data_IF_549642264479
#
_entry.id   IF_549642264479
#
_cell.length_a   1.000
_cell.length_b   1.000
_cell.length_c   1.000
_cell.angle_alpha   90.00
_cell.angle_beta   90.00
_cell.angle_gamma   90.00
#
_symmetry.space_group_name_H-M   'P 1'
#
loop_
_entity.id
_entity.type
_entity.pdbx_description
1 polymer ?
#
# COMPACT_ATOMS: atom_id res chain seq x y z
N UNK A 1 33.43 -56.98 22.81
CA UNK A 1 33.94 -55.87 22.08
C UNK A 1 33.31 -54.50 22.60
N UNK A 2 34.09 -53.74 23.57
CA UNK A 2 33.89 -52.98 24.05
C UNK A 2 33.46 -51.74 23.44
N UNK A 3 32.82 -50.98 23.87
CA UNK A 3 32.03 -50.36 23.26
C UNK A 3 32.61 -48.65 23.36
N UNK A 4 34.21 -48.75 24.14
CA UNK A 4 35.33 -47.68 23.64
C UNK A 4 35.74 -47.44 22.46
N UNK A 5 35.91 -48.99 21.44
CA UNK A 5 36.30 -49.23 20.72
C UNK A 5 35.60 -48.68 19.74
N UNK A 6 34.52 -49.01 19.85
CA UNK A 6 33.53 -48.59 18.67
C UNK A 6 33.93 -47.19 18.77
N UNK A 7 33.49 -46.31 20.20
CA UNK A 7 33.34 -44.69 19.56
C UNK A 7 34.32 -44.58 19.19
N UNK A 8 35.67 -44.82 19.71
CA UNK A 8 37.21 -44.33 18.78
C UNK A 8 36.78 -44.39 17.54
N UNK A 9 36.46 -45.59 16.64
CA UNK A 9 36.31 -45.74 15.12
C UNK A 9 35.46 -44.54 14.76
N UNK A 10 34.31 -44.75 14.99
CA UNK A 10 33.29 -43.73 14.70
C UNK A 10 33.76 -41.77 14.93
N UNK A 11 34.62 -42.01 15.68
CA UNK A 11 35.03 -40.26 15.68
C UNK A 11 36.05 -40.50 14.37
N UNK A 12 37.02 -41.27 14.36
CA UNK A 12 37.65 -41.59 13.45
C UNK A 12 37.17 -41.24 11.72
N UNK A 13 36.09 -42.01 11.86
CA UNK A 13 35.44 -42.05 10.48
C UNK A 13 34.11 -40.35 10.16
N UNK A 14 33.83 -40.17 11.30
CA UNK A 14 33.51 -38.10 11.21
C UNK A 14 34.68 -37.31 10.79
N UNK A 15 35.55 -37.36 11.34
CA UNK A 15 36.84 -36.73 10.87
C UNK A 15 36.92 -36.92 9.40
N UNK A 16 37.49 -37.96 9.08
CA UNK A 16 37.78 -38.52 7.47
C UNK A 16 36.35 -37.45 6.23
N UNK A 17 35.38 -37.97 6.86
CA UNK A 17 34.02 -37.74 6.47
C UNK A 17 34.28 -35.38 6.14
N UNK A 18 34.90 -34.98 7.24
CA UNK A 18 34.51 -33.69 7.42
C UNK A 18 36.23 -33.64 6.65
N UNK A 19 37.44 -34.03 6.50
CA UNK A 19 38.50 -34.00 5.89
C UNK A 19 38.05 -33.66 4.41
N UNK A 20 37.00 -35.00 4.20
CA UNK A 20 36.87 -35.25 2.75
C UNK A 20 35.99 -34.45 2.19
N UNK A 21 35.11 -33.82 3.20
CA UNK A 21 33.83 -32.20 2.70
C UNK A 21 35.05 -31.40 2.57
N UNK A 22 35.71 -31.46 3.26
CA UNK A 22 36.81 -29.62 2.78
C UNK A 22 37.21 -29.62 1.13
N UNK A 23 37.87 -30.97 1.10
CA UNK A 23 38.34 -31.13 -0.11
C UNK A 23 37.18 -30.79 -1.25
N UNK A 24 35.88 -31.60 -2.03
CA UNK A 24 34.79 -31.76 -2.04
C UNK A 24 34.59 -29.87 -2.18
N UNK A 25 34.39 -29.15 -0.69
CA UNK A 25 34.13 -27.97 -0.94
C UNK A 25 35.08 -27.01 -1.84
N UNK A 26 36.42 -27.68 -1.67
CA UNK A 26 37.43 -26.72 -2.32
C UNK A 26 37.48 -26.84 -4.10
N UNK A 27 37.00 -27.88 -4.46
CA UNK A 27 36.85 -28.49 -6.03
C UNK A 27 35.71 -27.91 -6.37
N UNK A 28 34.67 -28.10 -5.90
CA UNK A 28 33.35 -27.75 -5.74
C UNK A 28 33.28 -25.66 -6.06
N UNK A 29 34.21 -25.01 -5.27
CA UNK A 29 34.43 -23.25 -5.39
C UNK A 29 35.59 -23.61 -6.74
N UNK A 30 36.32 -24.34 -6.81
CA UNK A 30 37.42 -24.31 -8.11
C UNK A 30 36.55 -24.44 -9.18
N UNK A 31 35.84 -25.68 -9.52
CA UNK A 31 35.11 -25.78 -10.75
C UNK A 31 34.36 -24.58 -10.79
N UNK A 32 33.55 -23.84 -10.10
CA UNK A 32 32.58 -22.87 -9.63
C UNK A 32 32.96 -21.34 -10.45
N UNK A 33 34.47 -21.03 -9.93
CA UNK A 33 35.00 -19.71 -10.49
C UNK A 33 35.75 -20.31 -12.07
N UNK A 34 35.74 -21.74 -12.60
CA UNK A 34 35.89 -21.17 -14.11
C UNK A 34 34.75 -20.88 -14.65
N UNK A 35 33.37 -21.01 -14.52
CA UNK A 35 32.24 -20.66 -14.94
C UNK A 35 32.09 -19.30 -15.24
N UNK A 36 31.61 -18.20 -16.60
CA UNK A 36 31.86 -17.35 -17.15
C UNK A 36 31.06 -15.98 -16.31
N UNK A 37 30.43 -17.07 -15.71
CA UNK A 37 29.30 -16.22 -14.49
C UNK A 37 29.48 -15.64 -13.32
N UNK A 38 30.60 -16.56 -12.94
CA UNK A 38 31.93 -16.12 -11.39
C UNK A 38 32.77 -14.96 -12.22
N UNK A 39 32.67 -14.16 -13.38
CA UNK A 39 33.76 -13.65 -13.57
C UNK A 39 33.42 -12.16 -14.32
N UNK A 40 31.75 -12.19 -13.99
CA UNK A 40 31.15 -11.03 -13.87
C UNK A 40 31.67 -9.95 -12.79
N UNK A 41 31.94 -8.23 -13.14
CA UNK A 41 32.08 -7.75 -11.89
C UNK A 41 31.11 -7.81 -10.86
N UNK A 42 31.29 -7.79 -9.72
CA UNK A 42 30.16 -7.67 -8.64
C UNK A 42 29.43 -6.46 -8.64
N UNK A 43 29.71 -5.45 -9.29
CA UNK A 43 28.60 -4.15 -9.79
C UNK A 43 27.89 -4.51 -10.61
N UNK A 44 27.66 -5.45 -11.72
CA UNK A 44 26.71 -5.98 -12.57
C UNK A 44 25.80 -7.19 -11.94
N UNK A 45 26.73 -8.03 -11.02
CA UNK A 45 25.76 -8.95 -10.15
C UNK A 45 24.93 -8.19 -9.21
N UNK A 46 25.85 -7.36 -8.76
CA UNK A 46 24.96 -6.92 -7.75
C UNK A 46 23.47 -6.15 -8.17
N UNK A 47 23.58 -5.25 -9.46
CA UNK A 47 22.40 -4.86 -10.26
C UNK A 47 21.55 -5.77 -10.40
N UNK A 48 22.04 -7.05 -10.92
CA UNK A 48 21.34 -8.44 -11.10
C UNK A 48 20.17 -8.90 -9.87
N UNK A 49 21.06 -8.88 -8.64
CA UNK A 49 20.47 -9.03 -7.48
C UNK A 49 19.21 -8.33 -7.19
N UNK A 50 19.68 -6.86 -7.10
CA UNK A 50 18.61 -5.86 -6.80
C UNK A 50 17.40 -5.61 -8.05
N UNK A 51 17.27 -6.22 -9.38
CA UNK A 51 16.30 -7.02 -10.37
C UNK A 51 15.99 -7.78 -9.92
N UNK A 52 16.26 -9.12 -9.26
CA UNK A 52 15.42 -10.22 -8.49
C UNK A 52 14.99 -10.09 -7.19
N UNK A 53 15.27 -9.04 -6.46
CA UNK A 53 14.67 -8.55 -5.09
C UNK A 53 12.98 -7.35 -5.41
N UNK A 54 13.10 -7.23 -6.30
CA UNK A 54 11.91 -6.44 -7.14
C UNK A 54 10.40 -6.85 -5.63
N UNK A 55 9.90 -5.64 -4.96
CA UNK A 55 9.03 -5.89 -4.15
C UNK A 55 8.10 -6.00 -4.86
N UNK A 56 7.10 -7.26 -4.90
CA UNK A 56 5.73 -6.86 -5.82
C UNK A 56 5.28 -5.46 -5.56
N UNK A 57 4.54 -4.94 -6.56
CA UNK A 57 4.05 -3.45 -5.69
C UNK A 57 3.34 -2.70 -4.75
N UNK A 58 2.76 -3.85 -3.97
CA UNK A 58 2.18 -3.94 -2.80
C UNK A 58 2.43 -4.04 -1.77
N UNK A 59 4.10 -4.18 -1.45
CA UNK A 59 4.81 -4.48 -0.37
C UNK A 59 4.06 -6.16 -0.15
N UNK A 60 4.11 -7.09 -0.91
CA UNK A 60 3.80 -8.54 -1.26
C UNK A 60 4.77 -9.19 -0.38
N UNK A 61 5.82 -8.87 0.50
CA UNK A 61 7.36 -9.42 0.52
C UNK A 61 8.17 -9.43 -0.63
N UNK A 62 9.49 -9.49 -1.09
CA UNK A 62 10.21 -10.02 -2.09
C UNK A 62 9.80 -11.71 -1.85
N UNK A 63 9.35 -12.43 -2.66
CA UNK A 63 8.32 -14.20 -2.65
C UNK A 63 10.08 -15.03 -1.90
N UNK A 64 9.30 -15.53 -1.71
CA UNK A 64 10.24 -16.89 -0.90
C UNK A 64 11.01 -17.28 -1.89
N UNK A 65 12.08 -16.83 -2.47
CA UNK A 65 13.21 -17.80 -3.47
C UNK A 65 14.01 -16.84 -3.75
N UNK A 66 13.64 -15.56 -3.89
CA UNK A 66 14.31 -14.13 -4.13
C UNK A 66 16.22 -14.12 -3.69
N UNK A 67 15.99 -15.08 -2.56
CA UNK A 67 18.11 -14.99 -2.34
C UNK A 67 18.43 -16.15 -2.94
N UNK A 68 18.01 -17.06 -3.55
CA UNK A 68 18.45 -18.01 -4.03
C UNK A 68 19.60 -18.35 -5.13
N UNK A 69 19.90 -16.84 -5.36
CA UNK A 69 20.96 -15.92 -5.66
C UNK A 69 22.25 -16.56 -4.77
N UNK A 70 22.35 -16.72 -3.53
CA UNK A 70 22.44 -16.88 -2.22
C UNK A 70 23.48 -17.95 -2.51
N UNK A 71 22.93 -19.55 -3.03
CA UNK A 71 22.97 -20.64 -2.93
C UNK A 71 24.17 -21.12 -3.91
N UNK A 72 24.01 -20.10 -5.31
CA UNK A 72 24.63 -20.22 -6.87
C UNK A 72 25.73 -20.52 -6.85
N UNK A 73 26.79 -19.50 -5.97
CA UNK A 73 28.18 -19.92 -5.89
C UNK A 73 28.78 -19.20 -4.61
N UNK A 74 29.94 -19.05 -4.39
CA UNK A 74 30.80 -18.63 -3.58
C UNK A 74 31.58 -17.02 -3.85
N UNK A 75 31.29 -16.85 -5.22
CA UNK A 75 31.38 -15.51 -5.73
C UNK A 75 29.91 -14.89 -5.68
N UNK A 76 29.08 -15.21 -5.75
CA UNK A 76 27.74 -14.98 -5.69
C UNK A 76 27.45 -14.60 -4.26
N UNK A 77 27.61 -14.79 -3.48
CA UNK A 77 27.39 -14.96 -2.11
C UNK A 77 28.52 -13.87 -1.66
N UNK A 78 29.59 -13.87 -1.49
CA UNK A 78 30.64 -12.68 -1.44
C UNK A 78 29.97 -11.52 -1.33
N UNK A 79 29.74 -10.73 -3.05
CA UNK A 79 29.21 -9.96 -3.89
C UNK A 79 27.87 -9.29 -3.68
N UNK A 80 26.80 -10.27 -3.40
CA UNK A 80 25.63 -10.07 -2.02
C UNK A 80 25.76 -9.30 -0.90
N UNK A 81 27.14 -10.09 -0.11
CA UNK A 81 27.30 -9.89 1.21
C UNK A 81 27.85 -8.30 1.49
N UNK A 82 28.94 -7.98 0.46
CA UNK A 82 29.07 -6.92 0.35
C UNK A 82 28.32 -5.47 -0.72
N UNK A 83 26.66 -5.82 -0.70
CA UNK A 83 25.77 -5.22 -1.24
C UNK A 83 24.99 -4.60 -0.32
N UNK A 84 24.78 -3.74 0.57
CA UNK A 84 24.01 -3.59 1.42
C UNK A 84 22.50 -3.13 1.30
N UNK A 85 22.34 -3.05 -0.24
CA UNK A 85 21.02 -3.18 -0.81
C UNK A 85 20.12 -3.87 -0.62
N UNK A 86 20.86 -4.72 -0.87
CA UNK A 86 19.87 -5.84 -0.87
C UNK A 86 19.54 -6.40 0.26
N UNK A 87 19.76 -6.03 1.71
CA UNK A 87 19.85 -6.55 2.92
C UNK A 87 19.06 -5.36 3.88
N UNK A 88 18.70 -4.60 3.06
CA UNK A 88 17.96 -3.12 3.96
C UNK A 88 16.24 -3.70 4.00
N UNK A 89 16.16 -5.22 2.95
CA UNK A 89 15.01 -5.47 3.66
C UNK A 89 15.10 -6.63 4.76
N UNK A 90 14.42 -6.49 5.87
CA UNK A 90 14.47 -7.68 6.93
C UNK A 90 13.72 -8.94 6.76
N UNK A 91 13.00 -8.79 5.62
CA UNK A 91 11.89 -9.91 5.85
C UNK A 91 10.62 -9.62 5.52
N UNK A 92 9.48 -10.46 5.95
CA UNK A 92 8.34 -10.58 6.09
C UNK A 92 7.79 -11.03 7.57
N UNK A 93 8.35 -11.95 8.51
CA UNK A 93 8.68 -12.59 9.52
C UNK A 93 9.50 -11.94 10.64
N UNK A 94 9.29 -12.18 11.93
CA UNK A 94 9.92 -11.87 13.04
C UNK A 94 11.08 -12.92 12.88
N UNK A 95 11.11 -14.33 12.97
CA UNK A 95 12.03 -15.22 12.35
C UNK A 95 13.33 -14.90 11.17
N UNK A 96 12.67 -14.07 10.29
CA UNK A 96 13.72 -13.54 9.20
C UNK A 96 14.52 -12.31 9.82
N UNK A 97 13.60 -11.70 10.52
CA UNK A 97 14.02 -10.18 10.81
C UNK A 97 15.54 -10.98 11.93
N UNK A 98 15.32 -11.81 13.00
CA UNK A 98 16.03 -12.51 13.53
C UNK A 98 17.41 -12.97 13.01
N UNK A 99 17.38 -13.67 11.95
CA UNK A 99 18.29 -13.99 11.11
C UNK A 99 18.96 -12.37 9.99
N UNK A 100 18.44 -11.41 10.10
CA UNK A 100 18.44 -10.91 8.71
C UNK A 100 19.26 -9.45 9.46
N UNK A 101 18.67 -8.90 10.35
CA UNK A 101 19.34 -7.86 11.29
C UNK A 101 20.63 -7.62 11.53
N UNK A 102 21.33 -8.79 11.46
CA UNK A 102 22.69 -8.79 11.72
C UNK A 102 23.59 -8.46 10.34
N UNK A 103 23.04 -9.05 9.24
CA UNK A 103 23.85 -8.29 8.03
C UNK A 103 23.90 -6.96 7.63
N UNK A 104 22.22 -6.37 8.05
CA UNK A 104 22.49 -5.07 7.67
C UNK A 104 23.61 -4.38 8.13
N UNK A 105 24.50 -3.33 7.34
CA UNK A 105 25.36 -3.07 7.97
C UNK A 105 24.93 -1.39 9.29
N UNK A 106 25.41 -1.30 9.99
CA UNK A 106 24.33 -0.56 11.01
C UNK A 106 23.57 0.69 10.74
N UNK A 107 24.34 1.55 9.68
CA UNK A 107 24.04 2.71 8.90
C UNK A 107 23.34 2.38 7.86
N UNK A 108 23.19 1.78 7.22
CA UNK A 108 22.44 1.35 5.85
C UNK A 108 20.95 1.82 6.38
N UNK A 109 20.25 2.12 5.28
CA UNK A 109 18.52 2.47 5.26
C UNK A 109 18.03 1.26 5.08
N UNK A 110 17.25 0.72 6.00
CA UNK A 110 16.43 -0.30 6.32
C UNK A 110 14.57 -0.45 6.30
N UNK A 111 14.42 -1.00 5.30
CA UNK A 111 12.90 -1.34 4.81
C UNK A 111 11.90 -2.33 5.87
N UNK A 112 11.09 -2.04 7.23
CA UNK A 112 11.08 -2.89 8.00
C UNK A 112 9.45 -3.55 7.65
N UNK A 113 9.42 -5.11 6.92
CA UNK A 113 7.77 -5.36 6.59
C UNK A 113 7.79 -6.17 7.57
N UNK A 114 6.60 -6.61 8.10
CA UNK A 114 5.85 -7.69 8.99
C UNK A 114 4.36 -7.81 8.14
N UNK A 115 4.24 -8.97 7.13
CA UNK A 115 3.01 -9.35 6.71
C UNK A 115 2.36 -10.35 7.60
N UNK A 116 1.11 -10.58 7.77
CA UNK A 116 0.65 -12.16 8.42
C UNK A 116 0.80 -13.24 7.22
N UNK A 117 1.33 -14.03 7.53
CA UNK A 117 1.39 -14.90 6.37
C UNK A 117 0.27 -15.77 7.28
N UNK A 118 -0.67 -16.38 6.03
CA UNK A 118 -2.38 -16.71 6.78
C UNK A 118 -1.73 -18.39 7.13
N UNK A 119 -0.80 -18.97 7.28
CA UNK A 119 -0.88 -20.12 7.72
C UNK A 119 -0.07 -20.44 9.28
N UNK A 120 0.80 -19.47 9.80
CA UNK A 120 1.54 -19.65 10.68
C UNK A 120 0.84 -19.41 11.71
N UNK A 121 0.38 -19.62 12.96
CA UNK A 121 -0.21 -20.07 14.31
C UNK A 121 0.50 -18.58 15.41
N UNK A 122 2.20 -18.97 15.25
CA UNK A 122 2.66 -18.68 16.34
C UNK A 122 2.99 -16.96 16.16
N UNK A 123 2.56 -16.34 16.83
CA UNK A 123 2.51 -15.36 17.46
C UNK A 123 3.57 -14.70 18.80
N UNK A 124 4.77 -15.58 18.18
CA UNK A 124 5.83 -14.92 19.14
C UNK A 124 5.84 -14.04 19.56
N UNK A 125 6.21 -13.57 20.51
CA UNK A 125 6.49 -11.85 21.11
C UNK A 125 8.25 -11.48 20.33
N UNK A 126 8.46 -9.96 19.98
CA UNK A 126 9.53 -9.83 19.76
C UNK A 126 10.53 -10.09 20.73
N UNK A 127 11.70 -10.80 20.83
CA UNK A 127 12.57 -10.88 21.48
C UNK A 127 13.42 -9.90 22.52
N UNK A 128 13.93 -9.94 23.46
CA UNK A 128 14.83 -8.43 23.79
C UNK A 128 16.01 -8.04 22.74
N UNK A 129 16.74 -9.16 22.25
CA UNK A 129 17.68 -9.00 20.79
C UNK A 129 17.07 -7.86 20.15
N UNK A 130 16.25 -8.38 19.07
CA UNK A 130 15.34 -7.99 17.88
C UNK A 130 14.93 -6.54 18.69
N UNK A 131 14.27 -6.31 19.97
CA UNK A 131 13.70 -5.08 20.33
C UNK A 131 15.03 -3.93 20.60
N UNK A 132 15.76 -4.45 20.96
CA UNK A 132 17.32 -3.79 20.64
C UNK A 132 17.79 -3.46 19.41
N UNK A 133 17.65 -4.12 18.96
CA UNK A 133 17.87 -3.62 17.47
C UNK A 133 17.32 -2.93 16.82
N UNK A 134 15.55 -2.91 16.36
CA UNK A 134 14.80 -2.26 16.64
C UNK A 134 15.20 -0.40 16.79
N UNK A 135 15.47 -0.53 18.02
CA UNK A 135 15.82 1.10 19.15
C UNK A 135 17.13 1.36 18.81
N UNK A 136 18.09 0.42 17.79
CA UNK A 136 19.34 0.96 17.97
C UNK A 136 18.69 1.99 16.10
N UNK A 137 18.38 1.24 15.94
CA UNK A 137 17.82 1.93 14.46
C UNK A 137 17.56 2.92 14.40
N UNK A 138 16.00 2.77 15.25
CA UNK A 138 15.47 4.31 15.48
C UNK A 138 16.76 5.32 15.89
N UNK A 139 17.51 4.98 16.51
CA UNK A 139 18.53 5.90 17.23
C UNK A 139 19.37 6.24 16.49
N UNK A 140 19.91 5.88 15.21
CA UNK A 140 20.88 5.81 14.19
C UNK A 140 19.56 6.21 13.11
N UNK A 141 18.02 6.44 13.07
CA UNK A 141 17.72 6.97 12.00
C UNK A 141 17.57 6.58 10.62
N UNK A 142 18.12 4.80 10.63
CA UNK A 142 18.24 4.33 9.45
C UNK A 142 16.92 3.78 8.89
N UNK A 143 15.90 3.69 9.51
CA UNK A 143 14.51 3.22 9.19
C UNK A 143 13.99 3.87 8.32
N UNK A 144 13.94 3.53 7.07
CA UNK A 144 13.35 3.88 5.83
C UNK A 144 12.29 3.73 5.62
N UNK A 145 11.47 3.08 5.82
CA UNK A 145 9.79 2.03 5.66
C UNK A 145 9.66 1.92 6.41
N UNK A 146 8.30 1.65 7.50
CA UNK A 146 7.65 0.75 8.06
C UNK A 146 6.42 -0.17 7.48
N UNK A 147 6.10 -1.42 7.10
CA UNK A 147 5.13 -1.72 6.86
C UNK A 147 4.70 -2.66 7.79
N UNK A 148 3.56 -2.81 8.19
CA UNK A 148 3.06 -3.88 9.97
C UNK A 148 1.85 -4.31 9.50
N UNK A 149 1.34 -5.04 8.71
CA UNK A 149 0.34 -5.89 8.77
C UNK A 149 -0.53 -7.53 9.21
N UNK A 150 -1.15 -7.68 10.35
CA UNK A 150 -1.40 -8.40 10.85
C UNK A 150 -1.79 -8.33 12.77
N UNK A 151 -1.37 -8.85 13.18
CA UNK A 151 -2.01 -9.69 14.32
C UNK A 151 -1.46 -8.09 15.51
N UNK A 152 -2.57 -7.36 16.20
CA UNK A 152 -2.55 -6.23 17.33
C UNK A 152 -1.14 -6.45 18.07
N UNK A 153 -1.12 -7.99 19.12
CA UNK A 153 -0.07 -7.92 19.93
C UNK A 153 1.19 -7.38 19.33
N UNK A 154 2.16 -8.19 18.25
CA UNK A 154 2.84 -8.10 17.80
C UNK A 154 3.03 -6.75 17.11
N UNK A 155 2.24 -6.18 16.49
CA UNK A 155 2.38 -4.85 15.93
C UNK A 155 2.29 -3.75 17.55
N UNK A 156 2.00 -4.04 18.48
CA UNK A 156 2.40 -3.09 19.67
C UNK A 156 3.68 -2.87 20.05
N UNK A 157 4.62 -4.86 20.35
CA UNK A 157 5.54 -4.60 20.38
C UNK A 157 6.53 -3.82 19.38
N UNK A 158 6.48 -4.16 18.08
CA UNK A 158 7.35 -3.53 17.11
C UNK A 158 7.31 -1.88 17.49
N UNK A 159 5.35 -1.09 17.08
CA UNK A 159 5.71 -0.09 17.41
C UNK A 159 6.45 0.70 18.84
N UNK A 160 6.05 0.43 19.61
CA UNK A 160 7.04 0.47 21.49
C UNK A 160 8.27 0.84 20.66
N UNK A 161 9.08 -0.35 20.33
CA UNK A 161 10.37 -0.36 19.96
C UNK A 161 10.34 0.35 19.08
N UNK A 162 9.69 1.01 18.04
CA UNK A 162 9.68 2.26 17.30
C UNK A 162 9.77 3.54 17.73
N UNK A 163 9.10 3.90 19.10
CA UNK A 163 9.08 4.67 20.06
C UNK A 163 9.31 4.64 21.46
N UNK A 164 10.45 5.19 21.57
CA UNK A 164 11.36 5.52 23.01
C UNK A 164 10.73 6.15 23.86
N UNK A 165 10.44 6.00 25.00
CA UNK A 165 9.66 6.98 25.70
C UNK A 165 10.23 8.05 26.15
N UNK A 166 11.73 7.97 26.15
CA UNK A 166 12.88 9.35 26.94
C UNK A 166 13.22 10.52 25.80
N UNK A 167 13.12 10.47 24.66
CA UNK A 167 12.88 11.98 23.80
C UNK A 167 12.35 11.49 22.42
N UNK A 168 12.14 12.91 22.08
CA UNK A 168 11.52 13.74 20.86
C UNK A 168 12.90 12.59 20.08
N UNK A 169 12.20 11.45 19.20
CA UNK A 169 12.72 10.65 18.07
C UNK A 169 13.01 11.70 16.88
N UNK A 170 14.11 11.93 16.46
CA UNK A 170 13.58 12.84 15.05
C UNK A 170 13.52 11.33 14.04
N UNK A 171 12.50 10.90 13.86
CA UNK A 171 12.63 9.62 12.72
C UNK A 171 12.75 10.60 11.46
N UNK A 172 13.84 11.07 11.04
CA UNK A 172 13.40 11.44 9.63
C UNK A 172 14.00 11.48 8.46
N UNK A 173 14.22 9.99 8.36
CA UNK A 173 14.64 9.04 7.58
C UNK A 173 13.60 7.84 7.01
N UNK A 174 12.63 8.17 7.94
CA UNK A 174 11.06 7.14 7.31
C UNK A 174 10.76 8.05 6.09
N UNK A 175 10.26 7.74 4.96
CA UNK A 175 10.15 7.67 3.45
C UNK A 175 8.18 7.39 3.49
N UNK A 176 8.01 6.20 3.99
CA UNK A 176 6.59 5.23 4.00
C UNK A 176 6.21 4.69 5.38
N UNK A 177 5.42 4.49 5.70
CA UNK A 177 4.68 4.23 6.89
C UNK A 177 3.42 3.55 6.45
N UNK A 178 2.88 2.59 6.76
CA UNK A 178 1.97 1.22 6.41
C UNK A 178 2.01 0.31 7.84
N UNK A 179 0.65 0.95 8.61
CA UNK A 179 -0.05 0.37 9.80
C UNK A 179 -1.37 -0.31 9.19
N UNK A 180 -1.44 -1.64 9.47
CA UNK A 180 -2.80 -2.06 8.94
C UNK A 180 -3.05 -3.39 9.58
N UNK A 181 -3.32 -3.01 11.01
CA UNK A 181 -4.26 -3.31 12.25
C UNK A 181 -5.27 -3.06 12.77
N UNK A 182 -6.10 -3.50 12.66
CA UNK A 182 -7.84 -3.21 13.71
C UNK A 182 -7.22 -3.31 14.45
N UNK A 183 -7.86 -2.09 15.58
CA UNK A 183 -7.72 -1.87 16.72
C UNK A 183 -6.36 -1.86 17.58
N UNK A 184 -4.96 -1.56 16.27
CA UNK A 184 -4.16 -1.06 16.97
C UNK A 184 -4.05 0.58 16.94
N UNK A 185 -3.57 1.20 18.63
CA UNK A 185 -3.57 2.58 18.43
C UNK A 185 -1.93 3.38 18.16
N UNK A 186 -2.48 4.17 16.86
CA UNK A 186 -1.02 4.29 16.93
C UNK A 186 -0.60 6.11 17.08
N UNK A 187 -1.39 6.47 18.18
CA UNK A 187 -1.70 7.70 18.89
C UNK A 187 0.03 8.02 19.02
N UNK A 188 0.47 6.91 20.22
CA UNK A 188 2.35 7.09 20.68
C UNK A 188 3.11 7.05 19.83
N UNK A 189 2.39 6.50 18.68
CA UNK A 189 3.59 6.45 17.39
C UNK A 189 4.00 8.12 16.71
N UNK A 190 2.72 8.68 16.35
CA UNK A 190 2.67 9.90 15.69
C UNK A 190 2.81 11.06 17.02
N UNK A 191 2.13 11.37 18.08
CA UNK A 191 3.23 11.76 19.14
C UNK A 191 4.53 11.73 19.56
N UNK A 192 5.02 11.05 19.49
CA UNK A 192 6.95 10.56 19.37
C UNK A 192 7.58 10.94 18.79
N UNK A 193 7.23 10.85 17.48
CA UNK A 193 7.54 10.55 15.87
C UNK A 193 7.47 11.61 14.95
N UNK A 194 8.26 12.39 14.75
CA UNK A 194 8.45 13.60 13.83
C UNK A 194 8.91 12.64 11.89
N UNK A 195 8.01 12.98 10.91
CA UNK A 195 8.21 12.32 10.11
C UNK A 195 8.65 13.89 8.79
N UNK A 196 9.14 14.17 8.85
CA UNK A 196 9.43 15.39 7.48
C UNK A 196 10.22 15.18 6.26
N UNK A 197 10.22 13.30 5.82
CA UNK A 197 10.22 13.01 4.51
C UNK A 197 9.33 11.86 4.38
N UNK A 198 8.30 11.94 5.38
CA UNK A 198 6.97 10.86 4.55
C UNK A 198 6.43 11.07 3.68
N UNK A 199 6.72 10.24 2.65
CA UNK A 199 5.55 10.33 1.49
C UNK A 199 4.81 9.40 1.14
N UNK A 200 4.38 8.70 2.06
CA UNK A 200 3.71 7.50 2.00
C UNK A 200 3.09 7.42 2.99
N UNK A 201 1.53 7.23 3.47
CA UNK A 201 0.98 7.10 4.41
C UNK A 201 -0.25 6.05 4.10
N UNK A 202 -0.37 5.04 4.56
CA UNK A 202 -1.44 4.24 4.97
C UNK A 202 -1.64 3.73 6.39
N UNK A 203 -2.82 3.80 6.64
CA UNK A 203 -3.25 3.36 8.03
C UNK A 203 -4.84 3.21 7.93
N UNK A 204 -4.25 2.16 8.37
CA UNK A 204 -6.10 0.88 8.95
C UNK A 204 -5.62 0.43 10.15
N UNK A 205 -5.90 1.63 11.49
CA UNK A 205 -5.67 1.81 12.92
C UNK A 205 -6.95 1.96 13.49
N UNK A 206 -6.55 2.15 14.79
CA UNK A 206 -7.79 3.20 15.47
C UNK A 206 -6.88 4.23 15.31
N UNK A 207 -7.59 5.83 15.45
CA UNK A 207 -7.33 7.02 15.23
C UNK A 207 -8.07 7.99 16.50
N UNK A 208 -7.51 8.51 17.40
CA UNK A 208 -7.94 9.15 18.31
C UNK A 208 -7.85 11.00 17.78
N UNK A 209 -8.66 11.92 18.56
CA UNK A 209 -8.72 13.77 17.96
C UNK A 209 -6.76 13.70 18.43
N UNK A 210 -6.29 13.50 19.22
CA UNK A 210 -4.70 13.59 19.32
C UNK A 210 -4.06 13.38 18.04
N UNK A 211 -4.39 11.89 17.31
CA UNK A 211 -3.99 11.41 16.19
C UNK A 211 -3.74 12.50 14.84
N UNK A 212 -4.91 13.11 14.91
CA UNK A 212 -4.96 14.08 13.58
C UNK A 212 -4.05 15.13 13.85
N UNK A 213 -4.28 15.91 15.05
CA UNK A 213 -3.22 17.25 15.71
C UNK A 213 -2.08 16.63 15.01
N UNK A 214 -1.60 15.53 15.11
CA UNK A 214 0.34 15.39 15.53
C UNK A 214 0.17 14.72 13.72
N UNK A 215 -0.88 13.94 13.13
CA UNK A 215 -0.63 14.09 11.67
C UNK A 215 -0.58 15.45 10.49
N UNK A 216 -1.37 16.28 10.97
CA UNK A 216 -1.03 18.11 10.82
C UNK A 216 0.35 18.39 10.89
N UNK A 217 0.65 17.73 12.12
CA UNK A 217 1.96 18.67 12.16
C UNK A 217 3.30 18.16 11.96
N UNK A 218 3.14 16.87 11.87
CA UNK A 218 4.76 15.72 11.94
C UNK A 218 4.38 15.29 10.31
N UNK A 219 3.07 15.67 9.30
CA UNK A 219 3.50 14.95 7.61
C UNK A 219 3.13 16.35 7.18
N UNK A 220 4.28 17.17 6.59
CA UNK A 220 3.94 17.93 5.09
C UNK A 220 4.94 17.62 3.78
N UNK A 221 5.26 16.27 3.49
CA UNK A 221 5.40 16.02 2.03
C UNK A 221 5.16 14.77 1.63
N UNK A 222 3.53 14.67 2.26
CA UNK A 222 2.95 13.58 1.85
C UNK A 222 2.67 13.89 0.26
N UNK A 223 2.93 12.12 -0.47
CA UNK A 223 2.58 12.34 -1.48
C UNK A 223 1.33 11.29 -1.39
N UNK A 224 1.04 10.20 -0.78
CA UNK A 224 0.09 9.47 -0.55
C UNK A 224 -0.43 9.00 0.61
N UNK A 225 -1.56 9.59 1.10
CA UNK A 225 -2.47 8.91 2.12
C UNK A 225 -3.46 8.53 2.03
N UNK A 226 -3.16 7.12 2.31
CA UNK A 226 -4.72 5.90 2.31
C UNK A 226 -4.88 6.09 4.08
N UNK A 227 -6.10 6.12 4.42
CA UNK A 227 -6.81 6.09 5.78
C UNK A 227 -7.88 5.29 5.74
N UNK A 228 -7.80 4.12 6.05
CA UNK A 228 -9.22 3.43 6.13
C UNK A 228 -9.03 3.18 8.27
N UNK A 229 -10.64 3.29 8.24
CA UNK A 229 -10.37 2.67 10.03
C UNK A 229 -11.02 1.48 10.27
N UNK A 230 -10.60 1.09 11.91
CA UNK A 230 -11.32 -0.25 12.29
C UNK A 230 -12.41 0.60 12.70
N UNK A 231 -12.82 -0.83 13.26
CA UNK A 231 -14.50 -0.30 14.08
C UNK A 231 -14.66 0.18 15.18
N UNK A 232 -13.60 0.98 15.72
CA UNK A 232 -13.82 1.74 16.82
C UNK A 232 -12.87 3.39 16.93
N UNK A 233 -12.51 3.56 15.86
CA UNK A 233 -11.87 5.22 15.94
C UNK A 233 -13.13 6.00 15.89
N UNK A 234 -12.54 7.35 16.62
CA UNK A 234 -13.51 8.36 16.70
C UNK A 234 -13.01 8.79 15.16
N UNK A 235 -14.71 8.97 14.59
CA UNK A 235 -14.92 10.15 13.14
C UNK A 235 -13.93 11.55 13.16
N UNK A 236 -13.05 11.64 12.24
CA UNK A 236 -12.33 12.85 12.45
C UNK A 236 -13.59 14.28 12.20
N UNK A 237 -13.39 15.62 12.72
CA UNK A 237 -14.02 16.74 12.40
C UNK A 237 -13.79 16.61 10.78
N UNK A 238 -14.78 17.54 9.98
CA UNK A 238 -14.19 17.91 8.70
C UNK A 238 -13.64 18.57 8.80
N UNK A 239 -13.06 19.85 9.96
CA UNK A 239 -11.83 20.58 10.02
C UNK A 239 -10.40 20.20 10.25
N UNK A 240 -10.79 18.60 11.01
CA UNK A 240 -9.49 17.67 11.11
C UNK A 240 -8.93 17.50 9.86
N UNK A 241 -9.62 16.82 9.43
CA UNK A 241 -9.46 15.86 7.84
C UNK A 241 -8.75 17.14 7.20
N UNK A 242 -9.32 18.60 6.66
CA UNK A 242 -9.08 19.23 6.07
C UNK A 242 -7.37 19.40 6.19
N UNK A 243 -7.72 19.85 7.59
CA UNK A 243 -6.04 20.52 8.22
C UNK A 243 -5.01 19.75 7.88
N UNK A 244 -5.03 17.93 7.61
CA UNK A 244 -4.41 17.51 7.65
C UNK A 244 -4.08 17.19 6.01
N UNK A 245 -4.81 17.30 5.00
CA UNK A 245 -4.77 17.58 3.68
C UNK A 245 -4.35 18.97 3.26
N UNK A 246 -4.85 20.05 3.86
CA UNK A 246 -4.48 21.49 3.54
C UNK A 246 -2.25 21.29 3.88
N UNK A 247 -1.94 20.78 4.75
CA UNK A 247 -0.83 20.42 4.97
C UNK A 247 0.32 19.61 4.37
N UNK A 248 -0.28 19.21 3.22
CA UNK A 248 0.26 18.34 2.39
C UNK A 248 -0.10 18.36 1.33
N UNK A 249 0.21 19.98 0.43
CA UNK A 249 -0.35 20.21 -0.94
C UNK A 249 0.27 19.48 -2.56
N UNK A 250 1.44 18.45 -1.32
CA UNK A 250 1.94 17.51 -2.88
C UNK A 250 1.47 16.46 -2.70
N UNK A 251 0.31 16.34 -2.16
CA UNK A 251 -0.53 15.01 -2.36
C UNK A 251 -1.05 14.55 -3.81
N UNK A 252 -0.47 13.54 -4.40
CA UNK A 252 -0.52 12.61 -5.51
C UNK A 252 -2.20 11.54 -5.41
N UNK A 253 -2.03 11.09 -4.38
CA UNK A 253 -3.41 10.31 -4.14
C UNK A 253 -3.68 10.31 -2.62
N UNK A 254 -4.86 9.86 -2.68
CA UNK A 254 -5.66 10.40 -1.42
C UNK A 254 -6.30 8.82 -1.62
N UNK A 255 -6.77 8.53 -0.69
CA UNK A 255 -7.83 6.86 -0.41
C UNK A 255 -8.05 7.33 0.87
N UNK A 256 -9.95 7.33 0.84
CA UNK A 256 -10.24 7.26 2.48
C UNK A 256 -11.37 6.73 2.61
N UNK A 257 -11.82 5.89 3.41
CA UNK A 257 -12.93 5.18 4.03
C UNK A 257 -13.53 5.00 5.00
N UNK A 258 -14.79 5.06 5.29
CA UNK A 258 -15.80 5.26 5.94
C UNK A 258 -15.24 4.53 7.25
N UNK A 259 -15.34 4.48 8.78
CA UNK A 259 -15.66 5.91 9.20
C UNK A 259 -14.88 7.03 9.17
N UNK A 260 -13.96 6.92 8.24
CA UNK A 260 -12.40 8.12 8.40
C UNK A 260 -13.04 9.59 7.81
N UNK A 261 -14.38 9.15 6.67
CA UNK A 261 -14.89 10.65 6.46
C UNK A 261 -15.83 11.35 7.56
N UNK A 262 -15.67 12.36 7.35
CA UNK A 262 -16.56 13.33 8.84
C UNK A 262 -17.88 13.51 7.91
N UNK A 263 -18.75 13.40 9.06
CA UNK A 263 -20.45 13.13 8.67
C UNK A 263 -20.75 14.81 8.98
N UNK A 264 -20.27 15.24 9.69
CA UNK A 264 -20.43 16.86 10.54
C UNK A 264 -20.82 17.53 9.30
N UNK A 265 -21.44 18.22 9.54
CA UNK A 265 -21.82 19.53 8.65
C UNK A 265 -22.05 21.14 9.28
N UNK A 266 -20.33 21.06 9.66
CA UNK A 266 -19.22 22.07 10.23
C UNK A 266 -19.59 23.28 9.26
N UNK A 267 -20.50 23.88 8.55
CA UNK A 267 -20.50 24.66 7.70
C UNK A 267 -19.77 26.40 7.29
N UNK A 268 -18.94 26.27 8.89
CA UNK A 268 -18.52 27.34 9.28
C UNK A 268 -17.74 27.93 8.71
N UNK A 269 -16.52 27.10 7.56
CA UNK A 269 -15.50 27.08 6.74
C UNK A 269 -15.85 26.87 5.40
N UNK A 270 -16.06 27.56 4.67
CA UNK A 270 -16.07 27.32 3.13
C UNK A 270 -14.22 27.80 2.22
N UNK A 271 -13.28 27.20 3.03
CA UNK A 271 -12.27 27.03 2.51
C UNK A 271 -12.33 25.76 1.73
N UNK A 272 -11.70 26.46 0.11
CA UNK A 272 -10.82 25.20 -0.60
C UNK A 272 -9.46 24.81 0.32
N UNK A 273 -9.28 23.44 0.05
CA UNK A 273 -8.43 22.97 0.24
C UNK A 273 -7.27 22.74 -0.94
N UNK A 274 -6.03 23.07 -1.08
CA UNK A 274 -5.40 23.19 -3.10
C UNK A 274 -4.43 21.91 -2.90
N UNK A 275 -5.17 20.76 -3.61
CA UNK A 275 -4.44 19.84 -4.01
C UNK A 275 -4.08 19.69 -5.48
N UNK A 276 -3.48 20.91 -5.81
CA UNK A 276 -3.15 20.83 -7.16
C UNK A 276 -2.55 19.74 -7.78
N UNK A 277 -1.97 18.67 -7.15
CA UNK A 277 -0.74 17.80 -7.59
C UNK A 277 -1.32 16.49 -7.28
N UNK A 278 -2.96 16.52 -7.04
CA UNK A 278 -3.88 15.75 -6.69
C UNK A 278 -3.72 14.55 -8.15
N UNK A 279 -3.79 13.02 -8.54
CA UNK A 279 -4.34 12.54 -9.65
C UNK A 279 -4.95 11.43 -9.71
N UNK A 280 -4.91 10.73 -8.06
CA UNK A 280 -6.13 9.47 -7.69
C UNK A 280 -6.53 10.20 -6.63
N UNK A 281 -7.37 9.96 -6.48
CA UNK A 281 -8.92 10.40 -5.82
C UNK A 281 -9.56 8.47 -5.15
N UNK A 282 -9.37 7.85 -4.14
CA UNK A 282 -10.42 6.97 -4.24
C UNK A 282 -10.91 7.14 -2.25
N UNK A 283 -12.64 6.94 -2.34
CA UNK A 283 -12.87 7.39 -1.26
C UNK A 283 -14.09 5.63 -1.16
N UNK A 284 -14.33 5.35 0.17
CA UNK A 284 -15.44 4.30 0.44
C UNK A 284 -16.29 4.65 1.62
N UNK A 285 -17.46 4.80 1.23
CA UNK A 285 -18.52 5.72 2.20
C UNK A 285 -19.83 5.38 1.85
N UNK A 286 -20.38 6.59 2.49
CA UNK A 286 -21.57 7.22 2.29
C UNK A 286 -21.49 8.47 0.99
N UNK A 287 -22.31 8.73 0.31
CA UNK A 287 -22.63 9.54 -0.78
C UNK A 287 -22.53 11.07 -0.32
N UNK A 288 -23.37 11.39 0.40
CA UNK A 288 -23.23 12.57 0.84
C UNK A 288 -21.95 13.06 1.68
N UNK A 289 -21.41 12.35 2.66
CA UNK A 289 -20.20 12.83 2.95
C UNK A 289 -19.20 12.84 2.15
N UNK A 290 -19.16 12.07 1.26
CA UNK A 290 -18.02 12.07 -0.02
C UNK A 290 -17.68 13.41 -0.75
N UNK A 291 -19.45 13.78 -0.86
CA UNK A 291 -19.72 14.70 -2.31
C UNK A 291 -19.45 15.92 -1.56
N UNK A 292 -19.73 16.21 -0.34
CA UNK A 292 -19.31 17.10 0.64
C UNK A 292 -17.91 17.79 0.98
N UNK A 293 -16.79 16.12 1.22
CA UNK A 293 -15.72 16.46 1.20
C UNK A 293 -14.96 17.17 -0.14
N UNK A 294 -15.43 16.24 -0.96
CA UNK A 294 -15.15 16.51 -2.70
C UNK A 294 -15.20 18.10 -3.14
N UNK A 295 -16.29 18.32 -2.66
CA UNK A 295 -16.35 20.07 -3.17
C UNK A 295 -16.14 20.96 -2.06
N UNK A 296 -14.76 20.84 -0.72
CA UNK A 296 -14.49 21.52 -0.43
C UNK A 296 -12.52 21.17 -0.36
N UNK A 297 -12.08 20.01 -2.16
CA UNK A 297 -11.38 20.55 -2.68
C UNK A 297 -10.87 20.89 -3.62
N UNK A 298 -9.75 21.65 -3.58
CA UNK A 298 -9.66 22.48 -5.07
C UNK A 298 -8.37 21.58 -5.16
N UNK A 299 -8.75 20.98 -6.47
CA UNK A 299 -8.32 19.62 -7.37
C UNK A 299 -7.95 20.06 -8.53
N UNK A 300 -6.79 19.23 -8.91
CA UNK A 300 -6.96 19.54 -10.88
C UNK A 300 -7.64 19.19 -11.31
N UNK A 301 -7.98 20.23 -12.97
CA UNK A 301 -9.06 19.01 -14.05
C UNK A 301 -8.95 18.25 -14.41
N UNK A 302 -7.26 17.95 -14.49
CA UNK A 302 -6.71 16.43 -15.14
C UNK A 302 -6.51 15.84 -14.06
N UNK A 303 -7.73 14.92 -13.30
CA UNK A 303 -7.31 13.89 -12.66
C UNK A 303 -6.88 12.62 -13.28
N UNK A 304 -6.19 11.65 -12.90
CA UNK A 304 -5.89 10.32 -13.28
C UNK A 304 -6.52 9.42 -13.09
N UNK A 305 -7.17 9.53 -12.24
CA UNK A 305 -8.67 8.34 -11.61
C UNK A 305 -8.86 8.91 -10.28
N UNK A 306 -10.59 9.21 -10.71
CA UNK A 306 -11.45 8.98 -9.46
C UNK A 306 -12.33 7.54 -9.68
N UNK A 307 -11.91 6.84 -8.09
CA UNK A 307 -12.71 5.98 -7.73
C UNK A 307 -13.50 6.23 -6.55
N UNK A 308 -14.81 5.94 -6.38
CA UNK A 308 -15.58 5.85 -5.06
C UNK A 308 -16.90 4.78 -5.07
N UNK A 309 -16.47 3.90 -3.84
CA UNK A 309 -16.76 2.77 -3.44
C UNK A 309 -18.22 3.22 -2.67
N UNK A 310 -19.31 3.54 -2.96
CA UNK A 310 -20.27 4.07 -2.58
C UNK A 310 -21.06 2.86 -1.64
N UNK A 311 -21.70 3.02 -0.18
CA UNK A 311 -22.76 1.59 0.23
C UNK A 311 -23.74 3.22 0.55
N UNK A 312 -25.10 2.03 0.65
CA UNK A 312 -26.13 2.29 0.98
C UNK A 312 -27.06 3.56 0.69
N UNK A 313 -26.48 3.57 -0.92
CA UNK A 313 -27.18 4.88 -1.99
C UNK A 313 -28.28 4.37 -2.71
N UNK A 314 -29.40 4.96 -2.86
CA UNK A 314 -30.67 4.42 -3.59
C UNK A 314 -30.30 5.27 -5.01
N UNK A 315 -30.77 4.85 -6.11
CA UNK A 315 -30.50 5.28 -7.45
C UNK A 315 -30.97 6.57 -7.41
N UNK A 316 -31.88 7.25 -6.94
CA UNK A 316 -32.66 8.76 -6.96
C UNK A 316 -31.24 9.54 -6.36
N UNK A 317 -30.62 9.20 -5.28
CA UNK A 317 -29.51 9.92 -4.62
C UNK A 317 -28.29 10.45 -5.32
N UNK A 318 -27.83 9.04 -5.96
CA UNK A 318 -26.53 8.84 -7.13
C UNK A 318 -26.91 9.95 -8.28
N UNK A 319 -28.59 10.38 -8.70
CA UNK A 319 -28.77 10.84 -10.00
C UNK A 319 -28.51 12.33 -9.35
N UNK A 320 -29.33 12.37 -8.34
CA UNK A 320 -29.56 13.94 -7.67
C UNK A 320 -27.97 14.45 -7.20
N UNK A 321 -27.48 13.97 -6.70
CA UNK A 321 -26.25 14.23 -5.95
C UNK A 321 -25.03 14.08 -6.77
N UNK A 322 -24.76 13.23 -6.87
CA UNK A 322 -23.52 12.95 -8.05
C UNK A 322 -23.27 13.12 -9.40
N UNK A 323 -24.45 13.09 -10.61
CA UNK A 323 -24.73 13.32 -11.51
C UNK A 323 -24.40 14.77 -11.84
N UNK A 324 -24.58 16.09 -11.08
CA UNK A 324 -24.03 17.28 -11.31
C UNK A 324 -22.31 17.75 -10.86
N UNK A 325 -21.87 16.97 -9.93
CA UNK A 325 -20.68 16.46 -9.44
C UNK A 325 -19.72 16.02 -11.01
N UNK A 326 -20.45 15.05 -11.31
CA UNK A 326 -19.61 14.39 -12.22
C UNK A 326 -19.60 15.21 -13.65
N UNK A 327 -21.30 15.90 -14.05
CA UNK A 327 -20.85 16.75 -14.36
C UNK A 327 -19.73 18.03 -14.79
N UNK A 328 -19.47 18.44 -13.57
CA UNK A 328 -18.75 19.82 -13.12
C UNK A 328 -17.38 19.22 -13.37
N UNK A 329 -16.77 17.80 -13.01
CA UNK A 329 -15.51 17.04 -13.35
C UNK A 329 -15.47 17.07 -14.62
N UNK A 330 -16.35 16.98 -15.45
CA UNK A 330 -15.97 16.61 -16.80
C UNK A 330 -15.85 18.13 -17.56
N UNK A 331 -16.95 19.18 -17.77
CA UNK A 331 -16.67 20.42 -18.36
C UNK A 331 -15.10 21.27 -17.66
N UNK A 332 -14.47 20.61 -16.30
CA UNK A 332 -13.64 21.18 -15.82
C UNK A 332 -12.03 20.32 -16.53
N UNK A 333 -12.13 19.17 -17.15
CA UNK A 333 -11.33 18.01 -18.01
C UNK A 333 -11.44 18.31 -19.46
N UNK A 334 -10.50 19.49 -20.15
CA UNK A 334 -10.76 19.43 -21.80
C UNK A 334 -10.63 18.07 -22.44
N UNK A 335 -10.08 17.80 -21.64
CA UNK A 335 -9.75 15.52 -22.32
C UNK A 335 -10.77 15.08 -22.82
N UNK A 336 -12.31 15.28 -21.84
CA UNK A 336 -13.53 14.89 -22.28
C UNK A 336 -13.95 15.32 -23.58
N UNK A 337 -14.01 16.57 -24.34
CA UNK A 337 -14.42 16.83 -25.09
C UNK A 337 -14.34 16.01 -26.23
N UNK A 338 -16.00 15.63 -26.40
CA UNK A 338 -16.26 15.12 -27.83
C UNK A 338 -15.77 13.69 -27.73
N UNK A 339 -15.12 13.02 -26.61
CA UNK A 339 -14.16 11.92 -26.29
C UNK A 339 -14.79 10.89 -25.53
N UNK A 340 -16.05 11.29 -24.34
CA UNK A 340 -16.48 10.55 -23.24
C UNK A 340 -17.02 9.17 -24.34
N UNK A 341 -16.65 8.00 -23.32
CA UNK A 341 -17.26 6.51 -23.52
C UNK A 341 -17.42 6.70 -22.07
N UNK A 342 -19.21 6.59 -22.00
CA UNK A 342 -19.80 5.91 -20.54
C UNK A 342 -19.91 4.64 -20.34
N UNK A 343 -19.42 4.28 -19.57
CA UNK A 343 -20.36 2.25 -19.17
C UNK A 343 -20.98 2.14 -18.30
N UNK A 344 -21.79 1.86 -18.01
CA UNK A 344 -22.47 1.14 -16.81
C UNK A 344 -22.35 -0.15 -16.98
N UNK A 345 -21.83 -0.92 -15.94
CA UNK A 345 -21.60 -1.90 -15.99
C UNK A 345 -22.45 -2.85 -14.43
N UNK A 346 -23.25 -4.12 -14.58
CA UNK A 346 -23.82 -4.21 -13.19
C UNK A 346 -23.43 -5.46 -13.32
N UNK A 347 -22.70 -5.76 -11.99
CA UNK A 347 -22.55 -7.26 -11.73
C UNK A 347 -22.81 -7.28 -10.45
N UNK A 348 -23.93 -8.30 -9.93
CA UNK A 348 -24.37 -8.44 -8.64
C UNK A 348 -25.42 -8.14 -8.12
N UNK A 349 -24.94 -7.29 -6.96
CA UNK A 349 -25.06 -5.95 -6.13
C UNK A 349 -24.76 -4.51 -6.10
N UNK A 350 -23.41 -4.62 -7.19
CA UNK A 350 -22.85 -2.97 -7.62
C UNK A 350 -23.14 -2.94 -8.98
N UNK A 351 -22.92 -1.69 -9.30
CA UNK A 351 -22.99 -0.74 -10.46
C UNK A 351 -21.24 -0.22 -10.30
N UNK A 352 -21.11 -0.21 -12.09
CA UNK A 352 -19.48 0.35 -11.92
C UNK A 352 -19.99 1.14 -12.78
N UNK A 353 -20.16 3.16 -12.89
CA UNK A 353 -20.20 3.45 -13.82
C UNK A 353 -18.82 4.25 -14.38
N UNK A 354 -18.16 3.59 -15.18
CA UNK A 354 -17.12 4.12 -15.87
C UNK A 354 -16.99 5.33 -16.43
N UNK A 355 -16.37 6.17 -16.93
CA UNK A 355 -15.98 7.10 -17.69
C UNK A 355 -14.81 7.27 -18.06
N UNK A 356 -14.28 7.17 -19.37
CA UNK A 356 -13.36 7.31 -20.28
C UNK A 356 -13.13 8.37 -21.57
N UNK A 357 -11.94 8.08 -22.02
CA UNK A 357 -11.31 8.57 -23.21
C UNK A 357 -11.79 7.90 -24.22
N UNK A 358 -12.46 8.14 -25.39
CA UNK A 358 -12.86 7.08 -26.51
C UNK A 358 -11.07 6.80 -26.95
N UNK A 359 -11.33 5.66 -27.50
CA UNK A 359 -10.00 5.17 -28.06
C UNK A 359 -9.13 4.38 -26.53
N UNK A 360 -9.61 4.63 -25.43
CA UNK A 360 -8.71 3.42 -24.14
C UNK A 360 -9.54 2.65 -23.67
N UNK A 361 -9.89 2.08 -24.58
CA UNK A 361 -11.21 0.73 -24.42
C UNK A 361 -10.76 -0.73 -23.79
N UNK A 362 -9.43 -0.69 -23.91
CA UNK A 362 -8.39 -1.83 -23.45
C UNK A 362 -8.62 -1.72 -21.85
N UNK A 363 -9.30 -0.31 -21.11
CA UNK A 363 -8.93 -0.52 -19.67
C UNK A 363 -10.34 -0.35 -19.25
N UNK A 364 -11.57 -0.83 -20.09
CA UNK A 364 -12.57 -1.11 -19.40
C UNK A 364 -13.14 -2.67 -18.80
N UNK A 365 -12.15 -3.50 -19.78
CA UNK A 365 -12.43 -5.06 -19.39
C UNK A 365 -11.54 -5.33 -18.00
N UNK A 366 -12.55 -5.66 -16.99
CA UNK A 366 -11.98 -6.15 -15.34
C UNK A 366 -10.71 -6.48 -15.06
N UNK A 367 -9.43 -6.47 -16.03
CA UNK A 367 -8.55 -7.54 -15.85
C UNK A 367 -7.34 -6.44 -14.74
N UNK A 368 -6.98 -7.02 -13.46
CA UNK A 368 -6.30 -6.08 -12.53
C UNK A 368 -4.80 -6.28 -13.54
N UNK A 369 -4.61 -6.27 -14.35
CA UNK A 369 -3.14 -5.78 -15.25
C UNK A 369 -3.88 -4.60 -16.33
N UNK A 370 -4.57 -4.27 -16.19
CA UNK A 370 -5.28 -3.15 -17.20
C UNK A 370 -4.98 -1.46 -16.70
N UNK A 371 -4.56 -0.90 -18.07
CA UNK A 371 -4.90 0.39 -17.14
C UNK A 371 -6.02 1.04 -16.81
N UNK A 372 -6.25 1.47 -15.53
CA UNK A 372 -7.59 1.97 -15.22
C UNK A 372 -7.99 2.98 -16.17
N UNK A 373 -9.53 3.13 -16.16
CA UNK A 373 -10.49 4.11 -16.54
C UNK A 373 -9.89 5.59 -16.18
N UNK A 374 -10.11 6.75 -17.01
CA UNK A 374 -9.57 7.78 -16.09
C UNK A 374 -10.12 8.66 -15.38
N UNK A 375 -12.13 7.76 -14.94
CA UNK A 375 -12.86 8.13 -14.42
C UNK A 375 -13.68 6.81 -14.11
N UNK A 376 -13.46 6.14 -13.00
CA UNK A 376 -14.27 4.92 -12.30
C UNK A 376 -14.81 5.09 -11.60
N UNK A 377 -16.06 4.78 -10.98
CA UNK A 377 -17.07 5.19 -10.03
C UNK A 377 -17.62 3.75 -10.03
N UNK A 378 -17.70 3.45 -8.40
CA UNK A 378 -18.75 1.80 -7.96
C UNK A 378 -19.22 2.28 -6.70
N UNK A 379 -20.44 1.67 -7.32
CA UNK A 379 -21.84 1.89 -6.16
C UNK A 379 -22.03 1.03 -5.75
N UNK A 380 -22.49 0.37 -4.52
CA UNK A 380 -22.99 -0.90 -3.72
C UNK A 380 -24.29 -0.49 -3.01
N UNK A 381 -25.21 -0.21 -3.90
CA UNK A 381 -26.75 -0.32 -3.72
C UNK A 381 -27.67 -0.74 -2.78
N UNK A 382 -28.18 -0.51 -1.83
CA UNK A 382 -28.76 -0.91 -0.79
C UNK A 382 -30.58 -1.46 -1.28
N UNK A 383 -30.87 -1.27 -2.26
CA UNK A 383 -32.01 -1.41 -3.14
C UNK A 383 -31.86 -2.38 -4.16
N UNK A 384 -32.64 -3.51 -4.66
CA UNK A 384 -32.37 -4.28 -5.91
C UNK A 384 -33.17 -3.61 -6.70
N UNK A 385 -32.03 -3.25 -8.03
CA UNK A 385 -32.30 -2.64 -9.26
C UNK A 385 -33.24 -3.44 -10.05
N UNK A 386 -33.77 -3.27 -10.56
CA UNK A 386 -34.42 -3.80 -12.20
C UNK A 386 -34.06 -3.06 -13.18
N UNK A 387 -34.35 -3.85 -14.32
CA UNK A 387 -33.98 -3.22 -15.35
C UNK A 387 -33.99 -1.80 -15.37
N UNK A 388 -35.27 -1.55 -15.60
CA UNK A 388 -35.97 0.09 -15.55
C UNK A 388 -35.15 0.78 -14.46
N UNK A 389 -35.16 0.26 -13.58
CA UNK A 389 -34.54 1.34 -12.66
C UNK A 389 -33.09 1.50 -12.96
N UNK A 390 -32.17 0.54 -13.56
CA UNK A 390 -30.95 0.92 -14.27
C UNK A 390 -31.14 1.81 -14.99
N UNK A 391 -31.86 1.84 -16.16
CA UNK A 391 -32.38 2.48 -17.45
C UNK A 391 -32.28 3.92 -16.79
N UNK A 392 -33.27 3.83 -16.12
CA UNK A 392 -33.81 5.65 -15.26
C UNK A 392 -32.27 6.09 -14.59
N UNK A 393 -31.68 5.55 -14.22
CA UNK A 393 -30.41 5.75 -13.13
C UNK A 393 -29.44 5.95 -14.62
N UNK A 394 -29.60 5.73 -15.48
CA UNK A 394 -28.63 6.18 -16.70
C UNK A 394 -28.94 6.78 -17.33
N UNK A 395 -30.41 7.22 -17.65
CA UNK A 395 -31.11 8.48 -18.06
C UNK A 395 -30.51 9.55 -17.37
N UNK A 396 -30.89 9.44 -15.92
CA UNK A 396 -31.17 10.84 -15.40
C UNK A 396 -29.70 11.30 -14.74
N UNK A 397 -28.37 10.24 -15.32
CA UNK A 397 -27.15 10.29 -14.87
C UNK A 397 -26.40 11.34 -16.32
N UNK A 398 -27.13 10.68 -17.42
CA UNK A 398 -26.75 11.29 -18.99
C UNK A 398 -27.13 12.05 -18.88
N UNK A 399 -28.19 12.55 -18.68
CA UNK A 399 -29.05 13.83 -18.64
C UNK A 399 -28.07 15.43 -17.72
N UNK A 400 -27.27 14.96 -16.79
CA UNK A 400 -26.35 15.82 -16.54
C UNK A 400 -24.85 15.80 -17.38
N UNK A 401 -24.79 15.03 -18.31
CA UNK A 401 -23.44 15.55 -19.11
C UNK A 401 -24.34 16.26 -20.84
N UNK A 402 -23.08 17.09 -20.88
CA UNK A 402 -23.75 17.48 -22.09
C UNK A 402 -23.54 16.77 -23.31
N UNK A 403 -24.38 16.79 -24.05
CA UNK A 403 -24.56 15.75 -25.20
C UNK A 403 -23.59 15.94 -26.06
N UNK A 404 -22.84 17.12 -26.53
CA UNK A 404 -21.97 16.89 -27.22
C UNK A 404 -20.47 16.42 -26.72
N UNK A 405 -20.47 16.19 -25.48
CA UNK A 405 -19.07 14.97 -25.19
C UNK A 405 -19.37 13.60 -25.17
N UNK A 406 -20.52 13.17 -25.46
CA UNK A 406 -21.08 11.60 -24.96
C UNK A 406 -20.97 11.44 -26.22
N UNK A 407 -20.01 10.24 -26.87
CA UNK A 407 -19.54 9.61 -28.21
C UNK A 407 -20.44 7.98 -28.41
N UNK A 408 -20.37 7.51 -27.06
CA UNK A 408 -20.73 6.28 -27.03
C UNK A 408 -21.11 6.17 -25.16
N UNK A 409 -22.64 5.32 -25.38
CA UNK A 409 -23.18 5.12 -24.01
C UNK A 409 -23.89 3.55 -24.36
N UNK A 410 -23.18 2.77 -23.05
CA UNK A 410 -23.09 1.20 -23.18
C UNK A 410 -23.89 1.09 -21.91
N UNK A 411 -24.81 0.21 -21.72
CA UNK A 411 -25.60 -0.50 -20.70
C UNK A 411 -24.67 -2.37 -20.55
N UNK A 412 -24.22 -2.53 -19.89
CA UNK A 412 -23.28 -3.97 -19.87
C UNK A 412 -24.20 -5.03 -18.72
N UNK A 413 -24.78 -5.72 -18.72
CA UNK A 413 -25.18 -6.28 -17.56
C UNK A 413 -24.27 -7.94 -17.80
N UNK A 414 -23.53 -7.70 -16.73
CA UNK A 414 -22.54 -8.72 -16.58
C UNK A 414 -22.72 -10.15 -15.24
N UNK A 415 -24.21 -10.91 -15.53
CA UNK A 415 -24.53 -12.30 -14.83
C UNK A 415 -24.17 -13.19 -15.81
N UNK A 416 -23.75 -14.49 -15.03
CA UNK A 416 -23.52 -15.64 -16.01
C UNK A 416 -23.55 -16.48 -16.89
N UNK A 417 -22.91 -15.37 -17.90
CA UNK A 417 -22.70 -15.91 -19.28
C UNK A 417 -23.75 -15.32 -20.59
N UNK A 418 -24.96 -14.35 -19.85
CA UNK A 418 -25.37 -13.79 -21.26
C UNK A 418 -24.98 -12.06 -21.28
N UNK A 419 -24.10 -11.73 -22.13
CA UNK A 419 -24.36 -10.31 -22.82
C UNK A 419 -25.48 -9.49 -23.38
N UNK A 420 -26.64 -8.90 -22.45
CA UNK A 420 -27.35 -7.83 -23.13
C UNK A 420 -26.97 -6.68 -22.93
N UNK A 421 -26.83 -6.09 -24.58
CA UNK A 421 -26.49 -4.54 -24.78
C UNK A 421 -27.97 -3.97 -24.61
N UNK A 422 -28.35 -2.73 -24.16
CA UNK A 422 -29.66 -2.68 -23.58
C UNK A 422 -30.00 -1.32 -24.54
#
# INVERSE_FOLDING_TARGET
>A
MDTETNNSFILSLERQIEEGAGDVIQLKRTRNSLLNISRMPPEILGDIFRWNIIPDGDFGGIQNGSYNFLLVCHHWFEVASKTPELWNFWGNTVYQWSRRYQRSGVNAPVDLALTYDKGHIDGAPLDESLKSALQDRVASNSIRSVHIEGRRTLHCSVIASLTPNDKEVRNSSIESVILRSPGLDASDFFAHCHFPKLRHLCLSVTMNSLTWNHLRSHTNALTSLSLRSGSSSSTPTTSQLLSVLASNPQLRALELADPIIPRDSSDGSKSLVPLRHLKNITMFGHLHPILRLLRRLDHPSAMDIISMNLFNCTSDEISRAFGPYLRDCLLRDGRFQNQLDISVEFYFSFIFIKAAVAGDTNGLTLSPMGRPPSLAFMFTLSDYLTPEALKKLFTDFVVHIPGEYVMSSNIRHCGNGFLYDI
#
